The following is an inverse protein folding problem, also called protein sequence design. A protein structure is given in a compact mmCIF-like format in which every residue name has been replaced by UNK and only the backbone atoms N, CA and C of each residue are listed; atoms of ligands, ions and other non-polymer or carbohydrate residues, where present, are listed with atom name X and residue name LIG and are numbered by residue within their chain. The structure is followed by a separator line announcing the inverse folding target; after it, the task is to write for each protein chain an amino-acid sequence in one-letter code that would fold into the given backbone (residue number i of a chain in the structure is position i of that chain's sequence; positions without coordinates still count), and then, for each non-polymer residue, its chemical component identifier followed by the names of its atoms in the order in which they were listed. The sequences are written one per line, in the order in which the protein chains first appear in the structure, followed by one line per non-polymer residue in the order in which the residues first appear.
data_IF_065153497607
#
_entry.id   IF_065153497607
#
_cell.length_a   1.000
_cell.length_b   1.000
_cell.length_c   1.000
_cell.angle_alpha   90.00
_cell.angle_beta   90.00
_cell.angle_gamma   90.00
#
_symmetry.space_group_name_H-M   'P 1'
#
loop_
_entity.id
_entity.type
_entity.pdbx_description
1 polymer ?
#
# COMPACT_ATOMS: atom_id res chain seq x y z
N UNK A 1 35.95 -24.89 -16.78
CA UNK A 1 35.48 -23.81 -15.94
C UNK A 1 33.80 -23.63 -14.96
N UNK A 2 33.08 -23.94 -15.64
CA UNK A 2 31.78 -23.89 -15.57
C UNK A 2 31.40 -24.80 -15.03
N UNK A 3 31.88 -26.54 -15.22
CA UNK A 3 31.82 -27.88 -14.59
C UNK A 3 32.15 -27.62 -13.07
N UNK A 4 33.35 -27.21 -12.90
CA UNK A 4 33.68 -26.99 -11.58
C UNK A 4 33.07 -26.03 -10.48
N UNK A 5 33.02 -24.69 -11.08
CA UNK A 5 32.20 -23.91 -10.47
C UNK A 5 30.53 -24.60 -9.75
N UNK A 6 30.39 -25.38 -11.10
CA UNK A 6 28.75 -26.30 -10.70
C UNK A 6 29.45 -27.75 -9.31
N UNK A 7 30.46 -28.02 -9.37
CA UNK A 7 30.37 -29.18 -8.10
C UNK A 7 30.67 -28.50 -7.16
N UNK A 8 31.30 -27.61 -7.07
CA UNK A 8 31.72 -26.88 -5.60
C UNK A 8 30.77 -26.06 -5.48
N UNK A 9 29.45 -25.71 -5.62
CA UNK A 9 28.21 -25.15 -5.27
C UNK A 9 27.57 -26.43 -4.65
N UNK A 10 27.33 -27.53 -5.89
CA UNK A 10 26.92 -28.88 -5.30
C UNK A 10 27.45 -29.18 -3.65
N UNK A 11 28.55 -29.24 -3.80
CA UNK A 11 29.31 -29.77 -2.69
C UNK A 11 28.15 -28.64 -1.47
N UNK A 12 28.87 -27.62 -1.52
CA UNK A 12 28.21 -26.90 -0.62
C UNK A 12 26.81 -27.55 -0.05
N UNK A 13 26.13 -27.58 -0.86
CA UNK A 13 24.84 -27.27 -0.92
C UNK A 13 24.37 -28.59 -0.38
N UNK A 14 25.39 -29.78 -0.70
CA UNK A 14 25.19 -30.92 0.18
C UNK A 14 25.74 -31.14 1.91
N UNK A 15 26.46 -30.33 2.07
CA UNK A 15 26.68 -30.37 3.68
C UNK A 15 25.52 -30.08 4.46
N UNK A 16 25.80 -31.42 5.72
CA UNK A 16 24.47 -31.19 6.51
C UNK A 16 24.09 -29.64 7.32
N UNK A 17 25.66 -29.42 7.54
CA UNK A 17 25.36 -27.80 8.14
C UNK A 17 24.76 -26.83 7.54
N UNK A 18 25.37 -26.67 6.07
CA UNK A 18 24.82 -25.61 5.57
C UNK A 18 22.92 -26.16 5.30
N UNK A 19 22.54 -27.53 4.71
CA UNK A 19 21.32 -28.00 5.15
C UNK A 19 20.47 -27.23 6.70
N UNK A 20 21.23 -27.20 7.54
CA UNK A 20 20.42 -26.75 9.27
C UNK A 20 20.39 -25.66 8.80
N UNK A 21 21.56 -24.58 8.18
CA UNK A 21 21.50 -23.67 8.42
C UNK A 21 20.21 -22.80 7.67
N UNK A 22 20.17 -23.24 6.59
CA UNK A 22 19.40 -22.59 4.94
C UNK A 22 17.91 -23.30 6.30
N UNK A 23 17.36 -24.17 6.58
CA UNK A 23 16.27 -25.02 7.29
C UNK A 23 15.95 -24.03 8.48
N UNK A 24 16.98 -23.46 9.35
CA UNK A 24 16.51 -22.59 10.43
C UNK A 24 16.38 -21.51 9.97
N UNK A 25 17.51 -20.99 8.75
CA UNK A 25 16.80 -19.66 8.02
C UNK A 25 15.40 -19.88 7.82
N UNK A 26 15.18 -20.44 7.24
CA UNK A 26 13.54 -20.49 6.42
C UNK A 26 12.80 -20.61 7.14
N UNK A 27 12.95 -21.32 8.65
CA UNK A 27 12.22 -21.53 9.48
C UNK A 27 12.03 -20.44 10.37
N UNK A 28 13.16 -18.96 11.07
CA UNK A 28 13.16 -18.00 11.32
C UNK A 28 12.45 -16.95 10.50
N UNK A 29 12.35 -17.19 9.18
CA UNK A 29 12.01 -16.26 8.00
C UNK A 29 10.28 -16.93 8.10
N UNK A 30 9.86 -17.91 7.76
CA UNK A 30 8.57 -17.81 7.92
C UNK A 30 7.71 -17.84 9.43
N UNK A 31 8.25 -17.66 10.41
CA UNK A 31 7.94 -17.32 11.64
C UNK A 31 8.00 -15.52 11.92
N UNK A 32 8.72 -15.08 11.29
CA UNK A 32 8.63 -13.44 11.14
C UNK A 32 7.39 -13.03 10.58
N UNK A 33 7.61 -13.86 9.29
CA UNK A 33 6.72 -13.49 8.31
C UNK A 33 4.82 -14.01 9.06
N UNK A 34 4.90 -14.84 9.79
CA UNK A 34 3.68 -15.01 10.34
C UNK A 34 3.52 -14.04 11.47
N UNK A 35 4.42 -13.82 11.86
CA UNK A 35 4.03 -12.33 13.03
C UNK A 35 2.86 -10.90 12.52
N UNK A 36 2.99 -10.59 11.53
CA UNK A 36 1.96 -9.57 11.00
C UNK A 36 0.63 -10.00 10.97
N UNK A 37 0.77 -11.30 10.71
CA UNK A 37 -1.10 -12.05 10.47
C UNK A 37 -1.90 -12.34 12.20
N UNK A 38 -0.73 -12.67 12.90
CA UNK A 38 -1.09 -12.72 14.05
C UNK A 38 -1.22 -11.63 15.22
N UNK A 39 -0.59 -11.01 14.87
CA UNK A 39 -0.88 -9.09 15.21
C UNK A 39 -1.49 -8.16 14.72
N UNK A 40 -2.17 -8.93 13.53
CA UNK A 40 -3.62 -8.11 12.73
C UNK A 40 -4.38 -7.86 13.55
N UNK A 41 -5.07 -6.18 13.63
CA UNK A 41 -6.11 -5.89 14.26
C UNK A 41 -6.60 -4.99 13.61
N UNK A 42 -8.16 -4.81 12.94
CA UNK A 42 -8.70 -3.98 12.53
C UNK A 42 -10.56 -3.98 13.34
N UNK A 43 -11.22 -2.60 13.11
CA UNK A 43 -12.08 -2.60 14.05
C UNK A 43 -13.19 -2.36 13.13
N UNK A 44 -14.33 -2.88 13.72
CA UNK A 44 -16.45 -2.50 13.47
C UNK A 44 -16.68 -1.87 14.41
N UNK A 45 -17.87 -1.17 14.13
CA UNK A 45 -18.93 -0.62 15.06
C UNK A 45 -18.89 -1.76 16.66
N UNK A 46 -18.81 -3.14 16.63
CA UNK A 46 -18.96 -3.77 17.88
C UNK A 46 -17.51 -3.85 18.72
N UNK A 47 -16.50 -3.26 17.51
CA UNK A 47 -15.36 -3.67 18.39
C UNK A 47 -14.09 -4.06 17.67
N UNK A 48 -12.96 -4.79 18.44
CA UNK A 48 -12.09 -4.85 17.77
C UNK A 48 -11.84 -6.62 17.15
N UNK A 49 -11.29 -6.54 15.61
CA UNK A 49 -11.32 -7.90 15.24
C UNK A 49 -9.88 -8.06 15.08
N UNK A 50 -9.77 -9.95 15.63
CA UNK A 50 -8.30 -9.77 15.74
C UNK A 50 -7.97 -11.09 14.64
N UNK A 51 -6.28 -11.08 13.96
CA UNK A 51 -5.88 -12.21 13.38
C UNK A 51 -6.72 -12.74 11.85
N UNK A 52 -7.07 -14.00 11.88
CA UNK A 52 -7.26 -14.34 10.85
C UNK A 52 -9.00 -13.80 10.98
N UNK A 53 -9.90 -13.39 11.83
CA UNK A 53 -10.95 -12.87 12.13
C UNK A 53 -11.10 -11.46 11.42
N UNK A 54 -10.07 -10.25 11.66
CA UNK A 54 -10.27 -9.16 11.34
C UNK A 54 -9.57 -9.07 9.74
N UNK A 55 -8.44 -10.26 9.03
CA UNK A 55 -8.41 -10.26 7.76
C UNK A 55 -9.73 -10.66 7.06
N UNK A 56 -9.92 -11.54 7.20
CA UNK A 56 -11.30 -12.23 6.49
C UNK A 56 -12.65 -10.73 6.71
N UNK A 57 -12.71 -10.34 7.26
CA UNK A 57 -13.71 -9.35 7.56
C UNK A 57 -13.55 -8.13 6.64
N UNK A 58 -12.24 -7.36 5.96
CA UNK A 58 -11.34 -6.71 5.80
C UNK A 58 -11.79 -7.33 4.31
N UNK A 59 -11.21 -8.27 3.84
CA UNK A 59 -11.86 -8.86 2.24
C UNK A 59 -12.89 -8.76 1.92
N UNK A 60 -13.94 -9.28 3.21
CA UNK A 60 -15.29 -9.08 2.58
C UNK A 60 -15.65 -7.80 2.01
N UNK A 61 -15.07 -6.92 3.17
CA UNK A 61 -15.71 -5.52 2.55
C UNK A 61 -14.69 -4.99 1.41
N UNK A 62 -13.65 -5.85 0.92
CA UNK A 62 -13.23 -5.21 -0.11
C UNK A 62 -13.65 -6.14 -1.62
N UNK A 63 -14.52 -6.66 -1.17
CA UNK A 63 -15.34 -7.38 -2.49
C UNK A 63 -16.10 -6.24 -3.27
N UNK A 64 -17.11 -5.62 -2.29
CA UNK A 64 -17.68 -4.65 -2.36
C UNK A 64 -17.36 -3.20 -3.22
N UNK A 65 -15.74 -2.92 -2.68
CA UNK A 65 -15.57 -1.93 -3.37
C UNK A 65 -13.99 -2.53 -4.18
N UNK A 66 -14.08 -3.47 -4.86
CA UNK A 66 -13.24 -3.77 -6.31
C UNK A 66 -13.65 -2.88 -7.51
N UNK A 67 -13.23 -1.92 -7.47
CA UNK A 67 -14.19 -1.07 -8.56
C UNK A 67 -12.74 -0.93 -9.75
N UNK A 68 -13.43 -0.16 -10.91
CA UNK A 68 -12.24 0.73 -11.31
C UNK A 68 -12.36 2.18 -11.35
N UNK A 69 -11.60 2.97 -10.81
CA UNK A 69 -11.84 4.09 -10.55
C UNK A 69 -11.97 5.53 -11.99
N UNK A 70 -13.14 4.72 -12.25
CA UNK A 70 -13.65 5.81 -13.70
C UNK A 70 -13.69 7.19 -13.19
N UNK A 71 -13.91 8.27 -14.15
CA UNK A 71 -14.43 9.74 -13.70
C UNK A 71 -15.60 9.86 -13.14
N UNK A 72 -16.68 8.72 -13.45
CA UNK A 72 -18.14 8.63 -13.56
C UNK A 72 -17.82 8.15 -11.68
N UNK A 73 -17.12 7.29 -11.46
CA UNK A 73 -17.24 6.19 -10.42
C UNK A 73 -16.56 7.51 -9.22
N UNK A 74 -15.82 7.78 -9.59
CA UNK A 74 -14.90 8.81 -8.61
C UNK A 74 -15.79 10.44 -8.55
N UNK A 75 -16.93 10.74 -8.99
CA UNK A 75 -17.77 11.91 -9.17
C UNK A 75 -18.87 11.05 -8.31
N UNK A 76 -19.65 10.32 -8.44
CA UNK A 76 -21.04 9.80 -7.22
C UNK A 76 -20.37 9.67 -6.15
N UNK A 77 -18.95 8.73 -6.25
CA UNK A 77 -18.31 8.68 -4.73
C UNK A 77 -18.36 9.59 -3.95
N UNK A 78 -17.70 10.90 -4.47
CA UNK A 78 -17.51 12.12 -4.00
C UNK A 78 -19.27 12.51 -3.35
N UNK A 79 -19.77 12.85 -4.48
CA UNK A 79 -21.45 13.09 -3.82
C UNK A 79 -21.71 12.49 -3.01
N UNK A 80 -21.25 11.31 -2.61
CA UNK A 80 -22.35 10.58 -1.68
C UNK A 80 -21.58 10.99 -0.57
N UNK A 81 -20.60 11.06 0.15
CA UNK A 81 -19.86 11.61 0.81
C UNK A 81 -20.32 13.17 0.70
N UNK A 82 -20.38 13.93 -0.03
CA UNK A 82 -21.05 15.63 0.25
C UNK A 82 -22.24 15.35 0.70
N UNK A 83 -23.39 14.24 0.21
CA UNK A 83 -24.33 14.34 0.73
C UNK A 83 -24.55 13.70 2.34
N UNK A 84 -23.16 12.93 2.96
CA UNK A 84 -23.28 12.72 4.34
C UNK A 84 -23.77 13.71 5.16
N UNK A 85 -22.99 14.80 4.63
CA UNK A 85 -22.41 16.01 5.38
C UNK A 85 -23.28 17.21 5.32
N UNK A 86 -24.63 16.71 4.13
CA UNK A 86 -25.76 18.26 4.35
C UNK A 86 -26.51 17.92 5.79
N UNK A 87 -26.39 16.67 6.18
CA UNK A 87 -27.39 16.35 7.48
C UNK A 87 -26.77 17.15 9.21
N UNK A 88 -27.10 18.04 9.30
CA UNK A 88 -26.06 18.23 10.70
C UNK A 88 -25.86 17.53 11.68
N UNK A 89 -27.22 16.39 11.82
CA UNK A 89 -26.98 15.31 12.92
C UNK A 89 -25.69 14.78 12.86
N UNK A 90 -25.37 14.32 11.53
CA UNK A 90 -24.22 13.42 10.77
C UNK A 90 -22.75 14.12 11.15
N UNK A 91 -22.78 15.17 11.39
CA UNK A 91 -21.68 16.27 11.35
C UNK A 91 -21.08 16.79 13.30
N UNK A 92 -20.02 15.96 13.77
CA UNK A 92 -19.21 16.26 14.44
C UNK A 92 -18.21 17.61 14.09
N UNK A 93 -17.71 18.25 15.63
CA UNK A 93 -16.41 19.09 14.61
C UNK A 93 -15.38 19.30 16.01
N UNK A 94 -14.32 19.56 15.41
CA UNK A 94 -12.33 19.47 16.34
C UNK A 94 -12.42 20.81 15.64
N UNK A 95 -12.79 22.16 16.66
CA UNK A 95 -12.07 23.26 16.04
C UNK A 95 -13.16 23.38 14.78
N UNK A 96 -12.67 23.81 13.49
CA UNK A 96 -13.09 24.51 12.52
C UNK A 96 -13.22 23.05 11.53
N UNK A 97 -12.54 21.76 11.93
CA UNK A 97 -12.25 20.31 10.92
C UNK A 97 -14.40 19.66 11.83
N UNK A 98 -14.46 19.56 9.98
CA UNK A 98 -15.62 18.85 10.31
C UNK A 98 -15.75 17.44 9.96
N UNK A 99 -16.09 17.03 10.72
CA UNK A 99 -16.32 14.94 10.75
C UNK A 99 -17.71 14.51 10.90
N UNK A 100 -17.50 13.00 10.14
CA UNK A 100 -18.83 12.38 9.80
C UNK A 100 -18.88 11.40 11.57
N UNK A 101 -20.06 11.25 12.66
CA UNK A 101 -20.18 10.76 13.64
C UNK A 101 -21.29 9.40 13.20
N UNK A 102 -21.13 9.01 14.45
CA UNK A 102 -21.99 7.50 14.84
C UNK A 102 -22.40 6.82 13.73
N UNK A 103 -23.44 6.16 13.36
CA UNK A 103 -24.13 5.71 11.97
C UNK A 103 -23.34 6.15 10.51
N UNK A 104 -23.54 7.63 10.63
CA UNK A 104 -23.15 8.15 9.58
C UNK A 104 -21.55 8.08 8.69
N UNK A 105 -20.78 7.99 9.85
CA UNK A 105 -18.83 7.38 9.45
C UNK A 105 -19.01 6.08 9.75
N UNK A 106 -19.59 5.13 10.32
CA UNK A 106 -19.73 3.93 10.17
C UNK A 106 -20.05 2.87 9.47
N UNK A 107 -21.18 3.35 8.59
CA UNK A 107 -21.73 2.54 7.74
C UNK A 107 -21.69 4.12 6.64
N UNK A 108 -20.81 4.71 6.37
CA UNK A 108 -20.87 5.93 5.05
C UNK A 108 -19.40 5.67 4.79
N UNK A 109 -18.33 6.16 5.55
CA UNK A 109 -17.26 5.80 5.65
C UNK A 109 -16.27 4.94 6.11
N UNK A 110 -16.09 4.68 6.86
CA UNK A 110 -15.08 3.45 7.70
C UNK A 110 -14.86 2.30 6.79
N UNK A 111 -15.86 1.31 5.95
CA UNK A 111 -15.89 0.39 5.47
C UNK A 111 -14.77 0.91 4.18
N UNK A 112 -14.63 2.08 3.75
CA UNK A 112 -14.24 2.28 2.50
C UNK A 112 -13.16 3.28 2.68
N UNK A 113 -13.06 4.05 3.67
CA UNK A 113 -12.54 5.19 4.41
C UNK A 113 -10.87 5.52 3.52
N UNK A 114 -10.22 4.22 3.00
CA UNK A 114 -9.00 4.18 2.32
C UNK A 114 -9.19 4.53 1.11
N UNK A 115 -10.03 4.52 0.76
CA UNK A 115 -10.48 4.36 -0.98
C UNK A 115 -10.62 5.76 -0.85
N UNK A 116 -11.67 6.65 -0.13
CA UNK A 116 -12.18 7.99 -0.20
C UNK A 116 -10.63 8.98 0.15
N UNK A 117 -9.63 8.41 0.82
CA UNK A 117 -8.74 9.26 1.20
C UNK A 117 -7.69 8.87 -0.06
N UNK A 118 -7.61 7.82 -0.18
CA UNK A 118 -7.15 8.12 -1.76
C UNK A 118 -7.23 8.78 -2.87
N UNK A 119 -8.62 8.91 -2.94
CA UNK A 119 -9.70 10.20 -3.91
C UNK A 119 -8.95 11.46 -3.74
N UNK A 120 -8.62 11.84 -2.39
CA UNK A 120 -9.20 12.67 -1.99
C UNK A 120 -7.81 13.24 -1.86
N UNK A 121 -6.64 12.53 -1.54
CA UNK A 121 -5.24 12.53 -1.65
C UNK A 121 -5.02 13.09 -2.79
N UNK A 122 -5.68 12.71 -4.09
CA UNK A 122 -5.38 12.61 -5.14
C UNK A 122 -5.55 14.40 -5.98
N UNK A 123 -6.27 14.91 -5.19
CA UNK A 123 -6.74 16.56 -5.20
C UNK A 123 -6.28 17.19 -4.23
N UNK A 124 -5.79 17.05 -3.52
CA UNK A 124 -4.67 17.76 -2.29
C UNK A 124 -3.39 18.22 -3.38
N UNK A 125 -2.71 19.16 -2.52
CA UNK A 125 -1.29 19.55 -3.00
C UNK A 125 -0.54 18.63 -2.56
N UNK A 126 0.67 18.48 -3.55
CA UNK A 126 2.22 17.81 -3.13
C UNK A 126 2.55 17.98 -1.72
N UNK A 127 2.71 16.58 -0.99
CA UNK A 127 3.30 17.08 0.23
C UNK A 127 2.11 17.24 1.48
N UNK A 128 0.60 16.90 1.03
CA UNK A 128 -0.22 17.29 1.94
C UNK A 128 -1.47 16.54 2.08
N UNK A 129 -1.46 15.91 3.34
CA UNK A 129 -2.63 14.66 3.30
C UNK A 129 -3.95 14.85 3.28
N UNK A 130 -4.41 14.66 3.04
CA UNK A 130 -6.03 15.14 3.00
C UNK A 130 -6.67 13.56 3.35
N UNK A 131 -7.58 13.48 3.84
CA UNK A 131 -8.99 12.78 4.46
C UNK A 131 -10.46 12.75 3.87
N UNK A 132 -10.90 11.87 4.16
CA UNK A 132 -12.20 11.89 3.74
C UNK A 132 -13.67 13.24 3.56
N UNK A 133 -13.00 13.71 4.66
CA UNK A 133 -13.68 15.17 4.87
C UNK A 133 -13.18 16.24 3.61
N UNK A 134 -11.97 15.90 3.61
CA UNK A 134 -11.62 17.27 2.19
C UNK A 134 -12.40 17.42 1.08
N UNK A 135 -13.07 16.30 0.90
CA UNK A 135 -13.82 15.66 -0.39
C UNK A 135 -15.34 16.76 -0.55
N UNK A 136 -15.43 17.29 0.68
CA UNK A 136 -16.36 18.48 1.06
C UNK A 136 -16.09 19.79 0.36
N UNK A 137 -15.27 20.07 -0.02
CA UNK A 137 -14.61 21.17 -0.35
C UNK A 137 -14.52 20.83 -2.06
N UNK A 138 -14.62 19.67 -2.97
CA UNK A 138 -14.59 19.64 -4.50
C UNK A 138 -15.95 20.00 -5.06
N UNK A 139 -15.55 20.97 -6.41
CA UNK A 139 -16.48 21.11 -6.81
C UNK A 139 -16.75 20.07 -7.73
N UNK A 140 -17.81 18.84 -8.21
CA UNK A 140 -18.05 18.13 -8.79
C UNK A 140 -19.31 17.92 -9.63
N UNK A 141 -19.89 18.93 -9.78
CA UNK A 141 -21.37 19.46 -10.27
C UNK A 141 -21.32 18.80 -11.93
N UNK A 142 -20.29 19.37 -12.34
CA UNK A 142 -19.69 19.13 -13.95
C UNK A 142 -18.97 17.77 -13.71
N UNK A 143 -19.24 16.67 -12.80
CA UNK A 143 -18.17 15.64 -12.78
C UNK A 143 -16.91 16.06 -12.44
N UNK A 144 -15.99 15.13 -12.01
CA UNK A 144 -14.60 15.21 -12.02
C UNK A 144 -13.89 14.83 -13.27
N UNK A 145 -12.65 15.29 -13.18
CA UNK A 145 -11.51 14.50 -13.75
C UNK A 145 -10.31 14.21 -12.96
N UNK A 146 -10.21 12.91 -12.49
CA UNK A 146 -9.75 12.12 -11.95
C UNK A 146 -8.03 11.92 -12.02
N UNK A 147 -8.13 11.34 -13.68
CA UNK A 147 -6.49 11.81 -14.02
C UNK A 147 -6.09 12.91 -14.40
N UNK A 148 -6.62 14.01 -15.00
CA UNK A 148 -5.99 15.60 -15.05
C UNK A 148 -5.48 15.45 -13.67
N UNK A 149 -6.31 15.67 -12.58
CA UNK A 149 -5.83 16.03 -11.25
C UNK A 149 -5.09 15.15 -10.86
N UNK A 150 -4.67 14.08 -11.12
CA UNK A 150 -3.18 13.32 -11.05
C UNK A 150 -2.03 14.18 -11.76
N UNK A 151 -2.06 13.68 -13.56
CA UNK A 151 -1.35 14.58 -14.01
C UNK A 151 -0.52 15.84 -13.79
N UNK A 152 -1.55 17.02 -13.05
CA UNK A 152 -1.44 17.70 -12.94
C UNK A 152 -0.23 18.15 -11.49
N UNK A 153 -0.79 17.06 -10.38
CA UNK A 153 -0.03 16.99 -9.38
C UNK A 153 1.42 16.02 -9.25
N UNK A 154 1.37 15.12 -10.65
CA UNK A 154 2.91 14.78 -11.24
C UNK A 154 3.84 16.08 -11.37
N UNK A 155 3.19 17.28 -12.43
CA UNK A 155 3.79 17.83 -12.95
C UNK A 155 4.18 18.84 -12.06
N UNK A 156 3.48 19.28 -11.04
CA UNK A 156 3.65 19.59 -9.97
C UNK A 156 5.16 19.69 -9.27
N UNK A 157 4.81 17.65 -8.93
CA UNK A 157 6.20 17.34 -8.25
C UNK A 157 6.78 17.16 -9.16
N UNK A 158 7.09 17.07 -10.25
CA UNK A 158 8.13 17.38 -10.96
C UNK A 158 9.43 18.38 -11.23
N UNK A 159 8.23 19.95 -11.43
CA UNK A 159 8.57 20.88 -11.33
C UNK A 159 8.65 21.52 -10.38
N UNK A 160 8.83 20.93 -8.95
CA UNK A 160 9.27 21.39 -7.60
C UNK A 160 10.84 21.42 -7.99
N UNK A 161 11.34 23.00 -7.50
CA UNK A 161 12.42 23.71 -7.63
C UNK A 161 13.85 22.82 -6.14
N UNK A 162 12.84 22.50 -5.33
CA UNK A 162 13.53 21.53 -4.07
C UNK A 162 14.19 20.05 -4.50
N UNK A 163 13.99 19.67 -5.56
CA UNK A 163 14.30 18.32 -6.30
C UNK A 163 15.38 18.40 -7.10
N UNK A 164 15.90 19.68 -7.51
CA UNK A 164 16.57 19.65 -8.85
C UNK A 164 16.99 19.07 -9.93
N UNK A 165 15.76 18.52 -10.04
CA UNK A 165 15.50 17.30 -11.71
C UNK A 165 15.92 18.22 -12.83
N UNK A 166 16.99 17.47 -13.42
CA UNK A 166 17.28 17.95 -15.13
C UNK A 166 15.91 17.60 -15.73
N UNK A 167 16.11 18.26 -16.72
CA UNK A 167 14.63 18.03 -17.90
C UNK A 167 14.72 16.44 -18.54
N UNK A 168 15.84 16.00 -18.44
CA UNK A 168 15.79 14.69 -18.83
C UNK A 168 15.40 13.42 -17.95
N UNK A 169 15.88 14.14 -16.72
CA UNK A 169 15.16 13.07 -15.77
C UNK A 169 13.52 13.58 -15.64
N UNK A 170 13.09 14.51 -15.84
CA UNK A 170 11.64 14.36 -15.89
C UNK A 170 11.20 13.83 -16.83
N UNK A 171 11.71 13.87 -17.98
CA UNK A 171 10.77 13.47 -18.86
C UNK A 171 10.96 11.64 -18.95
N UNK A 172 12.30 11.13 -18.71
CA UNK A 172 12.35 9.70 -17.79
C UNK A 172 11.04 9.45 -17.07
N UNK A 173 10.90 10.61 -15.99
CA UNK A 173 9.84 10.29 -15.21
C UNK A 173 8.36 10.59 -16.10
N UNK A 174 8.03 11.81 -16.66
CA UNK A 174 6.82 11.49 -17.83
C UNK A 174 6.77 10.34 -18.71
N UNK A 175 7.75 9.98 -18.91
CA UNK A 175 7.72 8.57 -19.89
C UNK A 175 7.60 6.89 -19.13
N UNK A 176 7.78 7.02 -18.06
CA UNK A 176 7.04 6.10 -16.72
C UNK A 176 5.90 6.48 -16.47
N UNK A 177 5.58 7.48 -16.48
CA UNK A 177 3.94 7.24 -16.14
C UNK A 177 2.77 7.61 -17.53
N UNK A 178 3.19 7.45 -18.10
CA UNK A 178 2.53 7.41 -19.63
C UNK A 178 2.36 6.13 -20.04
N UNK A 179 3.30 4.94 -19.43
CA UNK A 179 2.95 3.48 -19.57
C UNK A 179 2.24 3.42 -17.90
N UNK A 180 1.65 3.82 -17.31
CA UNK A 180 0.31 3.63 -16.36
C UNK A 180 -1.00 3.35 -17.06
N UNK A 181 -1.48 2.20 -17.33
CA UNK A 181 -2.93 2.37 -17.60
C UNK A 181 -3.83 2.29 -16.97
N UNK A 182 -4.61 3.53 -17.95
CA UNK A 182 -6.11 4.03 -16.37
C UNK A 182 -7.01 3.51 -17.59
N UNK A 183 -8.48 3.16 -17.08
CA UNK A 183 -8.35 3.64 -15.34
C UNK A 183 -7.82 2.59 -14.50
N UNK A 184 -7.24 2.73 -13.16
CA UNK A 184 -6.97 1.92 -12.09
C UNK A 184 -7.76 1.36 -11.67
N UNK A 185 -7.66 -0.03 -11.41
CA UNK A 185 -8.59 -0.85 -10.63
C UNK A 185 -7.96 -1.00 -9.37
N UNK A 186 -8.84 -0.64 -7.99
CA UNK A 186 -9.19 -0.69 -7.05
C UNK A 186 -9.22 -1.83 -6.33
N UNK A 187 -8.98 -2.24 -5.30
CA UNK A 187 -8.91 -3.51 -4.28
C UNK A 187 -8.39 -3.97 -3.45
N UNK A 188 -8.38 -5.42 -2.75
CA UNK A 188 -7.76 -5.24 -1.65
C UNK A 188 -6.14 -5.09 -2.05
N UNK A 189 -5.54 -4.40 -0.56
CA UNK A 189 -4.18 -4.12 -1.17
C UNK A 189 -3.79 -4.63 0.17
N UNK A 190 -3.93 -4.89 1.12
CA UNK A 190 -3.22 -4.86 2.92
C UNK A 190 -2.35 -6.07 2.67
N UNK A 191 -2.39 -7.34 1.96
CA UNK A 191 -1.20 -8.33 1.78
C UNK A 191 0.12 -7.97 1.04
N UNK A 192 -0.24 -7.18 -0.10
CA UNK A 192 1.10 -6.52 -0.30
C UNK A 192 1.60 -5.45 0.64
N UNK A 193 0.81 -4.90 1.12
CA UNK A 193 1.48 -3.59 2.34
C UNK A 193 2.09 -4.21 3.48
N UNK A 194 1.63 -5.87 3.85
CA UNK A 194 2.29 -6.67 4.96
C UNK A 194 3.28 -7.22 4.47
N UNK A 195 3.70 -7.66 2.88
CA UNK A 195 4.59 -8.28 2.46
C UNK A 195 5.82 -7.29 2.38
N UNK A 196 6.02 -5.92 1.56
CA UNK A 196 5.96 -4.79 1.30
C UNK A 196 7.04 -4.26 2.80
N UNK A 197 6.01 -4.03 3.85
CA UNK A 197 6.65 -3.27 5.77
C UNK A 197 7.49 -4.69 5.71
N UNK A 198 7.42 -5.83 5.91
CA UNK A 198 7.67 -6.97 6.21
C UNK A 198 9.13 -7.34 4.79
N UNK A 199 9.66 -6.55 4.06
CA UNK A 199 10.45 -6.91 2.93
C UNK A 199 11.91 -7.14 3.88
N UNK A 200 12.08 -5.87 4.63
CA UNK A 200 13.84 -6.22 5.34
C UNK A 200 13.76 -7.09 5.75
N UNK A 201 12.50 -7.75 6.57
CA UNK A 201 13.26 -9.73 7.58
C UNK A 201 13.58 -10.55 5.90
N UNK A 202 13.92 -10.11 4.80
CA UNK A 202 14.75 -11.20 4.08
C UNK A 202 16.05 -10.64 4.06
N UNK A 203 16.70 -9.72 4.79
CA UNK A 203 17.93 -9.56 5.49
C UNK A 203 18.39 -10.90 6.22
N UNK A 204 17.96 -11.85 6.55
CA UNK A 204 17.75 -12.73 7.36
C UNK A 204 17.87 -14.25 6.61
N UNK A 205 17.61 -13.94 4.99
CA UNK A 205 18.02 -15.02 4.12
C UNK A 205 19.36 -14.73 3.87
N UNK A 206 19.78 -13.32 3.57
CA UNK A 206 20.57 -12.79 2.93
C UNK A 206 22.05 -13.30 3.89
N UNK A 207 21.80 -13.43 5.05
CA UNK A 207 22.52 -13.59 6.35
C UNK A 207 23.09 -14.61 6.00
N UNK A 208 21.80 -16.02 5.74
CA UNK A 208 21.87 -17.43 5.91
C UNK A 208 22.99 -17.76 4.35
N UNK A 209 22.79 -17.16 3.47
CA UNK A 209 23.55 -16.96 2.30
C UNK A 209 24.94 -17.05 2.47
N UNK A 210 25.24 -15.88 3.26
CA UNK A 210 26.40 -15.20 3.33
C UNK A 210 27.09 -16.24 4.65
N UNK A 211 26.36 -16.76 5.68
CA UNK A 211 27.00 -18.30 6.18
C UNK A 211 27.40 -19.34 5.56
N UNK A 212 26.28 -19.54 4.44
CA UNK A 212 26.85 -20.75 3.65
C UNK A 212 28.12 -20.79 2.59
N UNK A 213 28.24 -19.67 2.15
CA UNK A 213 29.43 -19.59 0.92
C UNK A 213 30.63 -18.57 1.96
N UNK A 214 30.11 -18.55 3.38
CA UNK A 214 31.80 -18.15 4.45
C UNK A 214 33.11 -19.20 4.10
N UNK A 215 32.62 -20.58 4.11
CA UNK A 215 33.57 -21.38 4.23
C UNK A 215 33.96 -21.49 2.48
N UNK A 216 33.61 -21.41 1.50
CA UNK A 216 34.59 -21.09 0.14
C UNK A 216 35.92 -19.74 0.05
N UNK A 217 35.73 -19.28 1.04
CA UNK A 217 36.63 -18.05 1.14
C UNK A 217 37.76 -18.57 2.57
N UNK A 218 37.73 -19.53 3.27
CA UNK A 218 38.63 -19.66 4.37
C UNK A 218 39.14 -20.46 3.92
N UNK A 219 39.26 -20.84 2.67
CA UNK A 219 40.83 -21.34 2.02
C UNK A 219 40.98 -23.15 2.76
N UNK A 220 40.23 -23.58 3.12
CA UNK A 220 39.49 -25.36 3.45
C UNK A 220 40.01 -25.72 1.96
N UNK A 221 40.18 -25.99 1.32
CA UNK A 221 40.43 -27.13 0.47
C UNK A 221 42.30 -28.12 1.26
#
# INVERSE_FOLDING_TARGET
MKTLIKYEFLKILRKKSTLIVMAASLLITAFFFGLPVLQFQTYNQDGVLQGLAGIQYEKEQYTEISVLLTNEYVTKTIREVQELFEDPENVGYDGNKQFLIEDAYWNGIAPRESLLDLIAGNYADPNVSAGYSALTDLDVSDGTDFYQARQDKIEKILNDSSKELSEAEKDYWRNLNSKVEEPFQYGYYEGWEVIISAFELLMFAVLAVCIVIAPVFSGEY
#
